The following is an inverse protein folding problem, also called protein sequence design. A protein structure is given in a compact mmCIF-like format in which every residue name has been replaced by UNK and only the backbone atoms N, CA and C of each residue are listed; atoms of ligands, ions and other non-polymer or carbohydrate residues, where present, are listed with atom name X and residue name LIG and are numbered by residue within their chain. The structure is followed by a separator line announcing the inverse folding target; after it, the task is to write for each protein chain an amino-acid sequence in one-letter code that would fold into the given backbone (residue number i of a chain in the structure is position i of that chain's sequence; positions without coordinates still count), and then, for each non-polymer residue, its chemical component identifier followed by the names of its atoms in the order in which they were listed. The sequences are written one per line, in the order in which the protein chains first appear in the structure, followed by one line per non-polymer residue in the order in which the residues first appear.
data_IF_512125996858
#
_entry.id   IF_512125996858
#
_cell.length_a   1.000
_cell.length_b   1.000
_cell.length_c   1.000
_cell.angle_alpha   90.00
_cell.angle_beta   90.00
_cell.angle_gamma   90.00
#
_symmetry.space_group_name_H-M   'P 1'
#
loop_
_entity.id
_entity.type
_entity.pdbx_description
1 polymer ?
#
# COMPACT_ATOMS: atom_id res chain seq x y z
N UNK A 1 12.20 -12.50 23.14
CA UNK A 1 12.40 -12.70 22.02
C UNK A 1 13.44 -13.75 21.32
N UNK A 2 12.93 -14.36 20.67
CA UNK A 2 13.80 -15.43 20.13
C UNK A 2 15.62 -15.18 19.54
N UNK A 3 16.68 -15.18 20.14
CA UNK A 3 17.64 -14.16 19.42
C UNK A 3 18.20 -15.80 18.57
N UNK A 4 17.35 -16.57 17.74
CA UNK A 4 17.82 -17.12 17.04
C UNK A 4 18.83 -16.74 15.53
N UNK A 5 19.58 -16.57 15.33
CA UNK A 5 20.17 -15.99 13.93
C UNK A 5 19.62 -17.20 12.83
N UNK A 6 18.71 -16.00 12.05
CA UNK A 6 17.61 -16.70 11.12
C UNK A 6 18.44 -16.06 9.64
N UNK A 7 18.07 -16.78 8.30
CA UNK A 7 18.68 -17.44 6.94
C UNK A 7 17.54 -17.46 6.30
N UNK A 8 17.25 -16.70 5.32
CA UNK A 8 16.30 -16.55 4.14
C UNK A 8 17.01 -16.24 2.65
N UNK A 9 16.50 -16.79 1.78
CA UNK A 9 16.41 -15.85 0.39
C UNK A 9 15.60 -14.79 0.04
N UNK A 10 16.56 -13.69 -0.05
CA UNK A 10 16.21 -12.32 -0.56
C UNK A 10 15.67 -11.86 -1.73
N UNK A 11 15.93 -13.15 -2.67
CA UNK A 11 15.57 -12.10 -4.10
C UNK A 11 14.93 -13.77 -4.48
N UNK A 12 14.29 -13.40 -5.97
CA UNK A 12 13.54 -14.57 -6.43
C UNK A 12 14.90 -15.54 -6.94
N UNK A 13 13.88 -16.84 -7.52
CA UNK A 13 14.79 -17.66 -8.02
C UNK A 13 15.09 -17.98 -9.31
N UNK A 14 15.68 -18.40 -9.91
CA UNK A 14 15.95 -18.58 -11.53
C UNK A 14 16.54 -17.31 -12.00
N UNK A 15 17.28 -16.21 -11.57
CA UNK A 15 18.28 -15.13 -12.09
C UNK A 15 19.58 -15.87 -12.08
N UNK A 16 19.98 -15.22 -12.48
CA UNK A 16 21.59 -14.77 -12.57
C UNK A 16 22.32 -14.99 -11.38
N UNK A 17 21.71 -14.27 -10.69
CA UNK A 17 22.16 -13.79 -9.37
C UNK A 17 21.49 -14.10 -8.16
N UNK A 18 21.54 -14.79 -6.69
CA UNK A 18 20.51 -15.05 -6.42
C UNK A 18 21.23 -14.76 -4.65
N UNK A 19 20.52 -13.83 -4.07
CA UNK A 19 21.49 -13.47 -2.41
C UNK A 19 20.26 -14.19 -1.27
N UNK A 20 21.31 -15.20 -0.76
CA UNK A 20 20.96 -15.43 0.64
C UNK A 20 21.25 -14.04 1.98
N UNK A 21 20.47 -13.97 3.01
CA UNK A 21 20.27 -13.32 3.75
C UNK A 21 20.39 -14.05 5.30
N UNK A 22 21.61 -13.53 5.93
CA UNK A 22 21.67 -13.66 7.36
C UNK A 22 21.42 -12.41 8.11
N UNK A 23 20.91 -12.60 9.58
CA UNK A 23 20.55 -11.82 10.64
C UNK A 23 20.74 -12.29 11.70
N UNK A 24 21.53 -11.87 12.95
CA UNK A 24 21.05 -12.03 14.14
C UNK A 24 22.42 -11.76 14.89
N UNK A 25 22.48 -12.48 16.28
CA UNK A 25 23.63 -12.01 17.21
C UNK A 25 24.78 -13.13 16.20
N UNK A 26 24.54 -14.31 15.95
CA UNK A 26 25.68 -15.12 15.46
C UNK A 26 25.70 -15.37 13.84
N UNK A 27 25.28 -13.60 13.15
CA UNK A 27 25.05 -13.53 11.50
C UNK A 27 26.36 -14.45 10.91
N UNK A 28 27.75 -13.63 11.31
CA UNK A 28 28.61 -13.48 10.89
C UNK A 28 29.71 -14.75 11.10
N UNK A 29 29.34 -15.91 12.66
CA UNK A 29 30.20 -16.62 12.83
C UNK A 29 29.78 -17.71 12.01
N UNK A 30 28.16 -17.97 11.82
CA UNK A 30 27.60 -18.79 11.21
C UNK A 30 27.90 -19.35 9.75
N UNK A 31 27.72 -17.53 9.29
CA UNK A 31 28.67 -17.24 7.83
C UNK A 31 30.18 -18.14 7.86
N UNK A 32 31.07 -17.53 8.62
CA UNK A 32 32.17 -17.92 8.76
C UNK A 32 32.40 -19.65 8.50
N UNK A 33 31.72 -20.06 9.14
CA UNK A 33 31.71 -21.69 9.20
C UNK A 33 31.43 -22.26 7.78
N UNK A 34 30.78 -21.78 7.05
CA UNK A 34 30.56 -21.95 5.54
C UNK A 34 31.51 -21.71 4.35
N UNK A 35 32.27 -20.53 4.82
CA UNK A 35 32.44 -19.49 3.88
C UNK A 35 34.19 -19.38 4.17
N UNK A 36 34.79 -19.76 2.86
CA UNK A 36 36.62 -19.70 2.83
C UNK A 36 36.87 -18.67 1.55
N UNK A 37 38.13 -17.92 2.10
CA UNK A 37 38.53 -17.05 1.38
C UNK A 37 40.09 -17.10 1.06
N UNK A 38 40.58 -16.91 0.27
CA UNK A 38 41.91 -16.92 0.08
C UNK A 38 42.64 -15.37 0.63
N UNK A 39 42.01 -14.60 1.00
CA UNK A 39 41.97 -13.40 0.90
C UNK A 39 41.89 -12.89 2.41
N UNK A 40 41.16 -13.29 3.11
CA UNK A 40 40.91 -13.16 4.62
C UNK A 40 40.61 -14.37 5.22
N UNK A 41 41.67 -14.69 6.24
CA UNK A 41 41.72 -15.60 7.67
C UNK A 41 40.11 -16.13 8.18
N UNK A 42 38.84 -15.01 8.21
CA UNK A 42 37.68 -15.49 8.89
C UNK A 42 37.19 -13.86 8.99
N UNK A 43 35.58 -14.09 8.39
CA UNK A 43 34.93 -13.25 8.44
C UNK A 43 34.67 -11.97 9.69
N UNK A 44 35.28 -13.10 10.77
CA UNK A 44 34.94 -12.57 12.25
C UNK A 44 35.93 -11.04 12.29
N UNK A 45 36.84 -11.17 11.41
CA UNK A 45 37.71 -9.93 12.06
C UNK A 45 37.69 -9.00 10.64
N UNK A 46 36.48 -9.05 10.01
CA UNK A 46 36.03 -8.06 8.60
C UNK A 46 35.51 -6.95 9.49
N UNK A 47 35.62 -5.82 8.85
CA UNK A 47 35.24 -4.30 9.09
C UNK A 47 33.41 -4.48 8.59
N UNK A 48 32.48 -3.74 9.16
CA UNK A 48 31.27 -3.85 8.44
C UNK A 48 31.09 -2.89 7.41
N UNK A 49 30.32 -3.29 6.57
CA UNK A 49 30.41 -2.84 4.98
C UNK A 49 31.28 -3.04 3.88
N UNK A 50 32.00 -4.23 3.66
CA UNK A 50 32.98 -4.97 3.33
C UNK A 50 32.52 -5.65 2.31
N UNK A 51 32.99 -6.66 1.58
CA UNK A 51 32.51 -7.43 0.70
C UNK A 51 33.84 -8.65 0.41
N UNK A 52 33.69 -9.51 0.47
CA UNK A 52 34.56 -10.55 0.04
C UNK A 52 34.18 -11.64 -0.65
N UNK A 53 35.04 -11.89 -2.02
CA UNK A 53 35.00 -12.98 -2.73
C UNK A 53 35.72 -14.11 -1.83
N UNK A 54 34.71 -15.35 -1.70
CA UNK A 54 35.28 -16.95 -1.76
C UNK A 54 34.76 -17.98 -2.42
N UNK A 55 34.59 -19.04 -1.50
CA UNK A 55 33.89 -20.07 -1.75
C UNK A 55 33.35 -20.88 -0.46
N UNK A 56 31.37 -20.99 -0.73
CA UNK A 56 31.08 -21.78 0.21
C UNK A 56 30.65 -23.36 0.04
N UNK A 57 30.95 -23.75 1.28
CA UNK A 57 31.15 -25.58 1.44
C UNK A 57 30.32 -25.86 2.10
N UNK A 58 29.82 -27.28 1.48
CA UNK A 58 28.94 -27.84 2.78
C UNK A 58 29.35 -28.87 3.96
N UNK A 59 28.99 -29.24 4.95
CA UNK A 59 29.40 -29.94 5.97
C UNK A 59 30.52 -31.34 5.53
N UNK A 60 30.24 -31.09 4.53
CA UNK A 60 31.57 -32.47 4.15
C UNK A 60 32.51 -31.82 3.06
N UNK A 61 32.76 -30.32 3.46
CA UNK A 61 33.26 -29.54 2.85
C UNK A 61 33.57 -29.88 1.54
N UNK A 62 32.74 -30.05 0.75
CA UNK A 62 32.58 -30.25 -0.72
C UNK A 62 32.09 -28.62 -0.89
N UNK A 63 32.36 -28.06 -2.61
CA UNK A 63 32.05 -26.23 -2.65
C UNK A 63 30.76 -26.44 -3.42
N UNK A 64 30.31 -25.73 -2.76
CA UNK A 64 28.93 -25.49 -3.33
C UNK A 64 28.56 -24.50 -4.82
N UNK A 65 29.33 -23.12 -4.19
CA UNK A 65 29.89 -22.21 -5.25
C UNK A 65 30.89 -20.78 -4.84
N UNK A 66 31.32 -20.32 -5.63
CA UNK A 66 31.71 -19.08 -5.59
C UNK A 66 31.40 -18.00 -5.36
N UNK A 67 31.30 -17.42 -4.56
CA UNK A 67 30.21 -16.64 -3.49
C UNK A 67 30.63 -15.16 -3.43
N UNK A 68 29.98 -14.07 -3.35
CA UNK A 68 30.44 -12.80 -2.66
C UNK A 68 29.53 -12.49 -1.32
N UNK A 69 30.17 -12.19 -0.23
CA UNK A 69 29.42 -12.12 1.20
C UNK A 69 29.95 -10.59 1.27
N UNK A 70 28.78 -10.11 2.01
CA UNK A 70 28.92 -8.54 2.24
C UNK A 70 28.51 -8.47 3.67
N UNK A 71 29.22 -8.04 4.51
CA UNK A 71 29.23 -7.80 5.84
C UNK A 71 28.33 -6.57 6.21
N UNK A 72 27.69 -6.62 7.11
CA UNK A 72 27.00 -5.60 8.10
C UNK A 72 26.62 -5.43 9.49
N UNK A 73 27.43 -4.94 10.43
CA UNK A 73 27.72 -4.87 11.94
C UNK A 73 26.49 -4.06 12.40
N UNK A 74 25.82 -4.80 13.24
CA UNK A 74 24.85 -3.68 14.30
C UNK A 74 26.02 -2.31 14.76
N UNK A 75 24.81 -1.63 14.80
CA UNK A 75 23.65 -1.14 14.60
C UNK A 75 23.75 -0.94 12.65
N UNK A 76 24.29 -0.98 12.50
CA UNK A 76 24.85 -0.53 10.64
C UNK A 76 24.14 -1.39 9.56
N UNK A 77 22.92 -2.45 10.17
CA UNK A 77 22.80 -3.11 8.65
C UNK A 77 21.13 -2.78 8.86
N UNK A 78 20.00 -3.43 8.27
CA UNK A 78 18.57 -3.57 7.96
C UNK A 78 17.79 -4.04 9.17
N UNK A 79 18.57 -4.75 9.66
CA UNK A 79 17.67 -5.09 10.98
C UNK A 79 18.18 -4.92 11.86
N UNK A 80 19.19 -3.90 12.23
CA UNK A 80 20.17 -3.74 13.47
C UNK A 80 20.59 -4.47 14.07
N UNK A 81 20.78 -5.67 13.76
CA UNK A 81 21.84 -6.84 14.45
C UNK A 81 23.05 -6.99 12.73
N UNK A 82 24.10 -7.76 13.62
CA UNK A 82 24.86 -8.34 13.04
C UNK A 82 24.34 -9.38 11.63
N UNK A 83 24.42 -8.52 10.59
CA UNK A 83 24.32 -9.25 9.18
C UNK A 83 24.82 -9.50 8.44
N UNK A 84 25.02 -10.71 7.30
CA UNK A 84 25.38 -11.31 6.30
C UNK A 84 24.99 -11.15 5.01
N UNK A 85 25.01 -10.62 3.86
CA UNK A 85 24.47 -11.40 2.75
C UNK A 85 25.28 -12.15 1.86
N UNK A 86 25.14 -13.47 1.45
CA UNK A 86 26.12 -14.14 0.63
C UNK A 86 25.21 -14.28 -1.09
N UNK A 87 25.81 -13.62 -1.94
CA UNK A 87 25.78 -13.27 -3.38
C UNK A 87 26.15 -14.62 -4.20
N UNK A 88 25.37 -15.45 -4.52
CA UNK A 88 25.60 -16.55 -5.41
C UNK A 88 24.89 -16.90 -6.64
N UNK A 89 25.34 -18.05 -7.70
CA UNK A 89 24.72 -18.15 -8.34
C UNK A 89 23.10 -18.39 -8.26
N UNK A 90 21.92 -17.86 -9.13
CA UNK A 90 20.98 -17.57 -9.16
C UNK A 90 19.78 -18.84 -8.99
N UNK A 91 20.63 -19.94 -8.96
CA UNK A 91 20.16 -21.60 -9.19
C UNK A 91 19.26 -21.82 -7.93
N UNK A 92 17.97 -22.43 -8.40
CA UNK A 92 17.55 -22.95 -6.88
C UNK A 92 17.97 -24.30 -6.41
N UNK A 93 19.15 -24.52 -7.03
CA UNK A 93 19.48 -26.02 -6.28
C UNK A 93 20.76 -25.28 -5.22
N UNK A 94 21.65 -24.09 -6.23
CA UNK A 94 22.39 -23.75 -5.52
C UNK A 94 22.12 -22.99 -3.80
N UNK A 95 21.25 -22.13 -4.43
CA UNK A 95 20.65 -21.10 -3.30
C UNK A 95 19.68 -22.08 -2.02
N UNK A 96 19.23 -23.61 -2.31
CA UNK A 96 18.43 -23.93 -1.48
C UNK A 96 20.04 -25.19 -0.66
N UNK A 97 21.27 -25.10 -1.63
CA UNK A 97 22.41 -25.91 -0.48
C UNK A 97 22.81 -25.00 0.53
N UNK A 98 22.87 -23.57 -0.32
CA UNK A 98 23.48 -22.44 0.64
C UNK A 98 22.71 -22.97 2.04
N UNK A 99 21.13 -22.40 2.00
CA UNK A 99 20.32 -21.99 3.03
C UNK A 99 20.48 -23.61 3.81
N UNK A 100 20.58 -24.79 3.43
CA UNK A 100 20.43 -25.87 3.80
C UNK A 100 21.94 -25.94 4.85
N UNK A 101 23.02 -25.62 4.19
CA UNK A 101 24.51 -25.33 4.90
C UNK A 101 24.58 -24.67 6.21
N UNK A 102 23.77 -22.74 6.13
CA UNK A 102 23.38 -22.02 7.22
C UNK A 102 22.53 -22.51 8.33
N UNK A 103 21.76 -23.56 7.75
CA UNK A 103 20.91 -24.50 9.06
C UNK A 103 21.39 -24.99 9.71
N UNK A 104 22.39 -26.05 9.15
CA UNK A 104 23.07 -26.81 9.32
C UNK A 104 23.95 -26.42 10.05
N UNK A 105 24.84 -25.10 10.10
CA UNK A 105 25.50 -24.70 11.19
C UNK A 105 24.80 -23.70 12.15
N UNK A 106 24.20 -23.62 11.95
CA UNK A 106 23.29 -23.23 13.36
C UNK A 106 21.96 -22.24 13.09
N UNK A 107 21.97 -21.76 12.01
CA UNK A 107 20.83 -20.54 11.35
C UNK A 107 19.01 -21.42 11.71
N UNK A 108 18.15 -20.62 11.90
CA UNK A 108 16.69 -21.15 11.44
C UNK A 108 16.40 -20.31 10.42
N UNK A 109 15.65 -21.14 9.49
CA UNK A 109 14.52 -20.36 8.55
C UNK A 109 14.09 -18.86 8.94
N UNK A 110 13.99 -18.02 8.75
CA UNK A 110 12.94 -16.85 8.70
C UNK A 110 11.91 -16.96 8.02
N UNK A 111 10.83 -16.49 9.22
CA UNK A 111 9.24 -16.47 9.16
C UNK A 111 9.33 -15.24 8.33
N UNK A 112 7.78 -15.70 7.08
CA UNK A 112 7.02 -14.23 6.50
C UNK A 112 7.33 -12.57 6.86
N UNK A 113 8.23 -11.72 6.58
CA UNK A 113 8.27 -10.74 7.33
C UNK A 113 8.93 -10.26 8.53
N UNK A 114 10.31 -11.82 8.82
CA UNK A 114 10.90 -11.13 10.24
C UNK A 114 11.98 -10.72 9.75
N UNK A 115 13.01 -10.21 9.34
CA UNK A 115 13.83 -8.89 9.20
C UNK A 115 13.04 -8.15 9.01
N UNK A 116 12.53 -7.55 8.59
CA UNK A 116 11.21 -5.95 8.78
C UNK A 116 10.68 -5.56 10.25
N UNK A 117 10.13 -7.16 10.61
CA UNK A 117 10.11 -6.95 12.33
C UNK A 117 11.12 -7.10 13.40
N UNK A 118 12.16 -7.49 12.92
CA UNK A 118 13.39 -7.23 13.80
C UNK A 118 14.25 -5.71 13.82
N UNK A 119 13.47 -5.18 12.41
CA UNK A 119 14.17 -3.71 11.97
C UNK A 119 13.42 -2.83 12.82
N UNK A 120 12.10 -3.48 13.00
CA UNK A 120 11.32 -2.25 13.31
C UNK A 120 11.22 -2.49 15.03
N UNK A 121 11.49 -3.72 15.58
CA UNK A 121 11.87 -3.78 17.09
C UNK A 121 12.97 -3.77 17.87
N UNK A 122 13.61 -3.60 16.50
CA UNK A 122 15.24 -2.62 17.06
C UNK A 122 15.51 -1.21 16.47
N UNK A 123 14.19 -0.81 16.33
CA UNK A 123 14.00 0.93 16.38
C UNK A 123 14.77 1.78 15.15
N UNK A 124 14.85 0.66 13.87
CA UNK A 124 15.33 0.87 12.79
C UNK A 124 14.23 1.86 12.32
N UNK A 125 13.11 1.93 12.25
CA UNK A 125 11.87 2.01 11.91
C UNK A 125 10.44 2.01 12.62
N UNK A 126 9.48 2.83 12.40
CA UNK A 126 8.45 2.52 13.05
C UNK A 126 7.17 1.21 12.42
N UNK A 127 6.32 0.84 13.21
CA UNK A 127 5.41 0.08 12.32
C UNK A 127 4.83 0.74 10.84
N UNK A 128 4.61 1.69 10.71
CA UNK A 128 4.05 2.30 9.10
C UNK A 128 5.12 2.42 7.90
N UNK A 129 6.18 2.32 8.48
CA UNK A 129 7.63 2.38 8.29
C UNK A 129 7.36 1.12 7.45
N UNK A 130 7.22 -0.26 8.41
CA UNK A 130 7.45 -1.53 8.23
C UNK A 130 6.00 -1.83 7.18
N UNK A 131 5.03 -1.64 7.23
CA UNK A 131 4.56 -2.09 6.36
C UNK A 131 4.55 -1.45 4.72
N UNK A 132 5.19 0.03 5.04
CA UNK A 132 5.23 0.40 3.61
C UNK A 132 6.49 -0.13 2.89
N UNK A 133 7.47 -0.74 3.65
CA UNK A 133 7.95 -2.02 2.96
C UNK A 133 7.45 -2.85 2.20
N UNK A 134 6.47 -3.39 2.77
CA UNK A 134 5.79 -4.25 1.79
C UNK A 134 4.98 -3.63 0.15
N UNK A 135 4.17 -2.45 0.67
CA UNK A 135 3.77 -1.91 -0.09
C UNK A 135 4.96 -1.10 -1.40
N UNK A 136 5.91 -0.85 -0.66
CA UNK A 136 6.59 -0.47 -1.90
C UNK A 136 7.48 -1.86 -2.96
N UNK A 137 7.16 -2.88 -2.27
CA UNK A 137 7.68 -4.20 -3.11
C UNK A 137 6.56 -4.39 -3.86
N UNK A 138 5.29 -4.56 -3.25
CA UNK A 138 3.91 -4.46 -4.18
C UNK A 138 3.39 -3.61 -5.17
N UNK A 139 3.89 -2.09 -4.88
CA UNK A 139 3.77 -1.40 -5.91
C UNK A 139 4.21 -1.63 -7.33
N UNK A 140 3.10 -1.45 -8.63
CA UNK A 140 2.90 -2.04 -9.44
C UNK A 140 3.05 -0.61 -10.62
N UNK A 141 2.55 0.37 -10.25
CA UNK A 141 2.67 1.95 -10.74
C UNK A 141 3.19 3.59 -9.89
N UNK A 142 3.79 4.31 -10.98
CA UNK A 142 4.58 5.20 -10.27
C UNK A 142 3.37 6.45 -9.05
N UNK A 143 2.02 6.03 -8.66
CA UNK A 143 1.38 6.25 -8.30
C UNK A 143 1.87 5.60 -6.51
N UNK A 144 1.25 4.83 -6.48
CA UNK A 144 1.39 3.57 -5.32
C UNK A 144 2.75 3.71 -5.30
N UNK A 145 4.05 3.40 -6.18
CA UNK A 145 5.25 3.77 -5.50
C UNK A 145 5.72 5.05 -4.64
N UNK A 146 5.09 5.93 -5.09
CA UNK A 146 5.44 7.40 -4.74
C UNK A 146 4.62 7.66 -2.91
N UNK A 147 3.75 6.87 -3.51
CA UNK A 147 3.00 6.98 -1.67
C UNK A 147 3.76 5.89 -0.73
N UNK A 148 4.00 4.65 -0.95
CA UNK A 148 4.84 3.70 -0.31
C UNK A 148 6.41 4.52 -0.02
N UNK A 149 6.50 4.83 -1.14
CA UNK A 149 8.16 5.63 -0.43
C UNK A 149 8.05 6.66 0.27
N UNK A 150 7.11 7.86 0.51
CA UNK A 150 6.97 8.69 1.27
C UNK A 150 6.57 8.50 2.29
N UNK A 151 5.57 7.12 2.58
CA UNK A 151 5.48 6.34 3.86
C UNK A 151 6.84 5.92 4.44
N UNK A 152 7.87 4.87 4.05
CA UNK A 152 8.60 4.68 4.10
C UNK A 152 9.86 5.81 4.82
N UNK A 153 9.77 7.05 3.97
CA UNK A 153 10.71 8.33 4.30
C UNK A 153 9.99 8.63 5.84
N UNK A 154 9.05 7.97 6.18
CA UNK A 154 8.81 8.58 7.27
C UNK A 154 7.49 10.15 7.74
N UNK A 155 7.24 10.31 6.52
CA UNK A 155 6.34 11.78 6.08
C UNK A 155 4.93 11.15 7.28
N UNK A 156 4.87 10.55 7.31
CA UNK A 156 3.18 10.05 8.16
C UNK A 156 3.62 9.82 9.37
N UNK A 157 4.88 8.99 10.11
CA UNK A 157 5.00 9.38 11.25
C UNK A 157 5.29 10.57 12.01
N UNK A 158 5.95 11.68 10.60
CA UNK A 158 6.20 12.64 11.45
C UNK A 158 4.74 13.43 11.48
N UNK A 159 4.10 13.34 10.52
CA UNK A 159 2.64 14.04 11.08
C UNK A 159 2.24 13.95 12.18
N UNK A 160 1.93 12.33 12.60
CA UNK A 160 1.55 11.80 13.68
C UNK A 160 2.31 12.59 15.07
N UNK A 161 3.67 12.52 14.87
CA UNK A 161 4.08 12.70 15.76
C UNK A 161 3.93 14.05 15.87
N UNK A 162 3.84 14.94 15.13
CA UNK A 162 3.01 16.35 15.51
C UNK A 162 1.85 16.66 16.10
N UNK A 163 0.95 15.57 15.64
CA UNK A 163 -0.24 15.64 16.24
C UNK A 163 -0.58 15.02 17.82
N UNK A 164 0.27 14.31 18.39
CA UNK A 164 0.72 13.63 19.63
C UNK A 164 1.40 14.29 20.65
N UNK A 165 2.68 15.53 20.24
CA UNK A 165 2.90 16.58 20.58
C UNK A 165 2.22 18.09 20.99
N UNK A 166 1.03 18.13 19.89
CA UNK A 166 -0.20 19.12 20.53
C UNK A 166 -0.85 18.46 21.29
N UNK A 167 -1.63 16.99 20.75
CA UNK A 167 -2.45 16.37 22.35
C UNK A 167 -1.52 16.15 23.79
N UNK A 168 -0.40 16.07 23.31
CA UNK A 168 0.45 15.95 25.01
C UNK A 168 0.74 17.08 25.91
N UNK A 169 0.62 18.41 24.85
CA UNK A 169 0.34 19.97 25.11
C UNK A 169 -1.28 20.27 26.32
N UNK A 170 -2.20 19.81 25.38
CA UNK A 170 -3.57 19.74 25.81
C UNK A 170 -3.33 19.26 27.02
N UNK A 171 -3.14 17.43 27.51
CA UNK A 171 -3.25 17.04 28.39
C UNK A 171 -2.12 17.70 29.58
N UNK A 172 -1.04 17.99 29.17
CA UNK A 172 -0.65 18.43 30.33
C UNK A 172 -0.85 19.64 30.82
N UNK A 173 -1.47 20.71 30.34
CA UNK A 173 -2.42 22.03 30.61
C UNK A 173 -3.36 21.42 31.23
N UNK A 174 -3.94 20.96 30.83
CA UNK A 174 -5.30 19.92 31.78
C UNK A 174 -4.88 19.02 33.20
N UNK A 175 -3.53 18.74 33.25
CA UNK A 175 -3.26 17.59 34.28
C UNK A 175 -2.39 18.82 35.52
N UNK A 176 -1.99 20.17 34.80
CA UNK A 176 -2.03 21.16 36.01
C UNK A 176 -2.90 21.85 35.94
N UNK A 177 -3.78 22.36 35.40
CA UNK A 177 -5.17 23.05 36.38
C UNK A 177 -5.81 21.84 37.74
N UNK A 178 -5.87 20.59 36.99
CA UNK A 178 -6.22 19.50 38.31
C UNK A 178 -5.03 19.60 39.66
N UNK A 179 -3.53 19.68 39.73
CA UNK A 179 -2.60 19.66 40.31
C UNK A 179 -2.78 21.04 41.54
N UNK A 180 -3.27 21.99 40.90
CA UNK A 180 -3.43 23.36 41.05
C UNK A 180 -4.83 23.91 41.93
N UNK A 181 -6.03 23.00 41.35
CA UNK A 181 -7.48 23.05 41.68
C UNK A 181 -7.56 23.49 43.12
N UNK A 182 -6.84 23.26 43.88
CA UNK A 182 -6.52 23.79 45.48
C UNK A 182 -6.32 25.47 45.54
N UNK A 183 -6.09 25.97 44.62
CA UNK A 183 -5.69 27.48 44.72
C UNK A 183 -6.60 28.30 43.70
N UNK A 184 -7.96 28.80 44.17
CA UNK A 184 -9.03 29.50 43.18
C UNK A 184 -8.48 30.55 42.45
N UNK A 185 -7.22 30.65 42.01
CA UNK A 185 -7.25 32.05 41.59
C UNK A 185 -6.20 31.61 40.11
N UNK A 186 -5.77 30.71 39.67
CA UNK A 186 -4.90 30.19 38.67
C UNK A 186 -5.82 29.18 37.35
N UNK A 187 -6.32 30.56 36.69
CA UNK A 187 -6.62 29.97 35.15
C UNK A 187 -5.45 29.15 34.19
N UNK A 188 -4.60 27.85 34.32
CA UNK A 188 -3.46 27.50 34.06
C UNK A 188 -3.93 27.15 31.82
N UNK A 189 -4.63 27.20 31.64
CA UNK A 189 -4.97 27.18 30.76
C UNK A 189 -6.69 27.50 29.93
N UNK A 190 -5.99 28.72 29.33
CA UNK A 190 -7.21 29.57 28.37
C UNK A 190 -8.06 28.24 27.78
N UNK A 191 -9.69 27.67 27.88
CA UNK A 191 -10.21 26.90 27.24
C UNK A 191 -10.85 26.93 26.17
N UNK A 192 -10.62 28.23 26.03
CA UNK A 192 -10.76 28.64 24.14
C UNK A 192 -9.42 27.79 23.50
N UNK A 193 -8.44 28.69 23.71
CA UNK A 193 -6.95 28.09 22.98
C UNK A 193 -6.94 26.69 23.14
N UNK A 194 -7.76 25.48 24.16
CA UNK A 194 -7.53 24.75 24.17
C UNK A 194 -8.54 23.79 22.96
N UNK A 195 -9.80 24.50 23.25
CA UNK A 195 -10.66 24.25 22.28
C UNK A 195 -10.23 24.58 20.89
N UNK A 196 -10.14 25.57 20.06
CA UNK A 196 -9.18 26.00 19.29
C UNK A 196 -8.08 24.98 18.69
N UNK A 197 -7.18 24.24 19.57
CA UNK A 197 -6.55 23.25 19.74
C UNK A 197 -6.88 21.62 18.91
N UNK A 198 -7.97 21.38 19.94
CA UNK A 198 -8.54 20.59 19.63
C UNK A 198 -9.47 20.31 18.83
N UNK A 199 -9.91 21.31 17.79
CA UNK A 199 -10.65 21.55 17.10
C UNK A 199 -9.56 21.36 15.36
N UNK A 200 -8.07 21.96 15.66
CA UNK A 200 -6.82 21.74 14.51
C UNK A 200 -6.81 20.59 14.63
N UNK A 201 -6.86 19.84 15.55
CA UNK A 201 -5.84 18.46 15.64
C UNK A 201 -7.52 17.27 14.70
N UNK A 202 -8.28 17.47 15.32
CA UNK A 202 -9.91 16.88 14.12
C UNK A 202 -9.63 17.05 13.35
N UNK A 203 -9.88 18.68 12.82
CA UNK A 203 -9.83 18.85 11.51
C UNK A 203 -8.73 18.36 10.71
N UNK A 204 -7.66 18.13 11.14
CA UNK A 204 -6.40 17.05 10.58
C UNK A 204 -6.70 15.59 10.58
N UNK A 205 -6.99 15.79 11.67
CA UNK A 205 -7.73 13.90 11.62
C UNK A 205 -8.12 13.74 10.63
N UNK A 206 -9.45 14.75 10.51
CA UNK A 206 -10.56 14.64 9.00
C UNK A 206 -9.71 14.11 7.77
N UNK A 207 -8.60 15.37 7.64
CA UNK A 207 -8.33 15.49 6.53
C UNK A 207 -7.81 14.36 6.07
N UNK A 208 -6.64 13.57 6.85
CA UNK A 208 -5.74 12.31 7.13
C UNK A 208 -7.07 10.83 6.66
N UNK A 209 -8.05 11.03 7.35
CA UNK A 209 -9.29 9.68 7.05
C UNK A 209 -9.51 9.74 5.63
N UNK A 210 -10.12 11.02 4.94
CA UNK A 210 -10.59 11.21 3.64
C UNK A 210 -9.73 10.94 2.80
N UNK A 211 -8.43 10.88 2.90
CA UNK A 211 -7.62 10.80 2.10
C UNK A 211 -7.51 9.36 1.52
N UNK A 212 -8.25 8.71 2.48
CA UNK A 212 -7.45 6.72 2.59
C UNK A 212 -8.46 6.42 1.26
N UNK A 213 -10.17 6.97 0.80
CA UNK A 213 -10.68 6.67 -0.20
C UNK A 213 -9.47 6.29 -1.62
N UNK A 214 -8.95 7.78 -1.49
CA UNK A 214 -7.93 8.14 -2.44
C UNK A 214 -7.04 6.99 -2.49
N UNK A 215 -5.95 7.19 -1.63
CA UNK A 215 -4.62 6.26 -1.08
C UNK A 215 -5.18 4.93 -1.75
N UNK A 216 -6.37 4.44 -0.93
CA UNK A 216 -6.79 3.01 -1.57
C UNK A 216 -7.39 2.62 -2.60
N UNK A 217 -7.82 3.42 -3.34
CA UNK A 217 -7.57 3.26 -5.17
C UNK A 217 -6.79 3.50 -5.79
N UNK A 218 -5.33 4.48 -5.21
CA UNK A 218 -4.19 4.60 -5.82
C UNK A 218 -3.43 3.61 -5.51
N UNK A 219 -3.85 2.44 -4.43
CA UNK A 219 -2.89 1.42 -4.46
C UNK A 219 -3.40 0.18 -4.71
N UNK A 220 -4.42 -0.15 -4.98
CA UNK A 220 -5.66 -1.21 -5.33
C UNK A 220 -5.86 -1.06 -6.88
N UNK A 221 -6.11 0.37 -7.55
CA UNK A 221 -6.07 0.63 -9.04
C UNK A 221 -7.86 0.79 -8.52
N UNK A 222 -8.22 1.98 -9.88
CA UNK A 222 -9.05 2.84 -9.30
C UNK A 222 -9.97 1.63 -10.40
N UNK A 223 -11.23 1.50 -9.73
CA UNK A 223 -12.11 0.35 -10.25
C UNK A 223 -12.96 1.42 -11.64
N UNK A 224 -13.32 0.77 -12.80
CA UNK A 224 -13.87 0.88 -13.93
C UNK A 224 -14.92 0.37 -14.55
N UNK A 225 -16.07 0.29 -14.48
CA UNK A 225 -17.29 -0.37 -15.55
C UNK A 225 -17.33 0.13 -16.76
N UNK A 226 -17.22 -0.82 -17.51
CA UNK A 226 -17.92 -0.76 -18.84
C UNK A 226 -18.78 -1.65 -18.95
N UNK A 227 -20.13 -0.42 -18.82
CA UNK A 227 -21.61 -0.57 -19.44
C UNK A 227 -22.12 -0.20 -20.83
N UNK A 228 -23.54 -1.26 -21.27
CA UNK A 228 -23.65 -0.76 -22.49
C UNK A 228 -24.78 -1.95 -22.60
N UNK A 229 -25.25 -1.81 -24.33
CA UNK A 229 -26.31 -2.59 -24.94
C UNK A 229 -25.24 -3.91 -25.25
N UNK A 230 -25.92 -5.01 -25.80
CA UNK A 230 -25.27 -6.12 -26.75
C UNK A 230 -24.24 -5.13 -27.67
N UNK A 231 -23.89 -6.14 -28.27
CA UNK A 231 -22.71 -5.48 -29.58
C UNK A 231 -22.37 -4.39 -29.94
N UNK A 232 -22.61 -2.88 -28.79
CA UNK A 232 -22.26 -2.04 -28.66
C UNK A 232 -20.49 -1.88 -28.97
N UNK A 233 -19.84 -2.80 -28.67
CA UNK A 233 -18.18 -3.01 -28.57
C UNK A 233 -17.64 -2.99 -27.43
N UNK A 234 -18.49 -3.16 -26.36
CA UNK A 234 -17.59 -3.15 -25.09
C UNK A 234 -15.90 -3.90 -25.00
N UNK A 235 -16.43 -5.70 -25.44
CA UNK A 235 -14.88 -6.56 -25.49
C UNK A 235 -13.72 -5.81 -26.01
N UNK A 236 -14.39 -4.79 -27.33
CA UNK A 236 -13.27 -4.25 -28.56
C UNK A 236 -12.58 -2.84 -27.53
N UNK A 237 -13.71 -2.76 -27.23
CA UNK A 237 -13.24 -1.34 -26.44
C UNK A 237 -11.98 -1.69 -24.61
N UNK A 238 -12.23 -2.87 -24.43
CA UNK A 238 -11.93 -3.33 -22.89
C UNK A 238 -10.51 -3.68 -23.89
N UNK A 239 -10.36 -4.52 -24.79
CA UNK A 239 -8.70 -5.18 -25.13
C UNK A 239 -8.05 -3.65 -25.97
N UNK A 240 -8.71 -2.36 -26.16
CA UNK A 240 -7.88 -1.53 -26.68
C UNK A 240 -7.45 -0.83 -25.67
N UNK A 241 -8.69 -0.48 -24.42
CA UNK A 241 -7.61 0.18 -22.81
C UNK A 241 -7.05 -0.88 -22.48
N UNK A 242 -6.23 -2.21 -22.61
CA UNK A 242 -5.46 -2.96 -22.06
C UNK A 242 -4.23 -3.22 -22.94
N UNK A 243 -4.37 -2.54 -24.04
CA UNK A 243 -2.70 -2.26 -24.87
C UNK A 243 -2.80 -4.05 -25.15
N UNK A 244 -3.18 -5.12 -25.98
CA UNK A 244 -3.29 -6.48 -25.66
C UNK A 244 -2.18 -7.05 -26.69
N UNK A 245 -1.66 -5.74 -27.43
CA UNK A 245 -0.38 -5.64 -28.32
C UNK A 245 0.98 -5.68 -27.82
N UNK A 246 0.84 -5.52 -26.26
CA UNK A 246 2.05 -5.03 -25.73
C UNK A 246 2.38 -5.92 -24.12
N UNK A 247 1.64 -7.07 -24.11
CA UNK A 247 1.42 -7.92 -22.52
C UNK A 247 3.27 -7.92 -22.62
N UNK A 248 3.84 -7.63 -21.98
CA UNK A 248 4.83 -7.98 -21.21
C UNK A 248 4.26 -8.71 -19.96
N UNK A 249 3.46 -9.92 -19.76
CA UNK A 249 3.26 -10.45 -18.49
C UNK A 249 4.64 -10.71 -17.29
N UNK A 250 4.45 -9.76 -16.52
CA UNK A 250 4.98 -10.15 -15.41
C UNK A 250 4.47 -11.42 -14.98
N UNK A 251 4.49 -13.01 -14.92
CA UNK A 251 4.53 -14.15 -14.23
C UNK A 251 5.21 -13.99 -12.92
N UNK A 252 4.50 -12.96 -11.91
CA UNK A 252 4.53 -13.22 -10.50
C UNK A 252 3.80 -14.19 -9.73
N UNK A 253 4.30 -15.80 -9.83
CA UNK A 253 3.91 -16.87 -9.78
C UNK A 253 3.85 -16.68 -7.69
N UNK A 254 2.63 -16.44 -7.49
CA UNK A 254 2.61 -16.55 -6.19
C UNK A 254 1.36 -15.83 -5.44
N UNK A 255 0.56 -15.63 -5.64
CA UNK A 255 -0.77 -15.23 -4.90
C UNK A 255 -2.14 -16.11 -5.22
N UNK A 256 -2.87 -16.82 -4.36
CA UNK A 256 -3.83 -17.88 -4.38
C UNK A 256 -4.77 -17.02 -5.99
N UNK A 257 -5.57 -17.92 -6.32
CA UNK A 257 -6.83 -17.67 -7.24
C UNK A 257 -7.47 -16.66 -6.92
N UNK A 258 -7.68 -15.23 -7.18
CA UNK A 258 -8.83 -14.05 -6.77
C UNK A 258 -8.92 -14.19 -8.81
N UNK A 259 -9.66 -13.43 -9.03
CA UNK A 259 -10.82 -13.55 -9.90
C UNK A 259 -9.42 -12.02 -10.79
N UNK A 260 -9.13 -13.08 -12.24
CA UNK A 260 -7.96 -11.98 -12.85
C UNK A 260 -8.88 -10.90 -13.39
N UNK A 261 -8.66 -10.01 -12.33
CA UNK A 261 -9.58 -8.54 -13.04
C UNK A 261 -8.28 -7.89 -14.19
N UNK A 262 -8.65 -7.19 -14.95
CA UNK A 262 -8.12 -6.72 -16.30
C UNK A 262 -7.59 -5.39 -15.66
N UNK A 263 -5.85 -4.95 -15.72
CA UNK A 263 -5.72 -3.47 -15.30
C UNK A 263 -5.06 -3.03 -16.75
N UNK A 264 -4.88 -1.86 -16.65
CA UNK A 264 -4.23 -0.73 -17.55
C UNK A 264 -3.56 0.60 -16.62
N UNK A 265 -2.28 1.05 -17.19
CA UNK A 265 -2.03 2.20 -16.56
C UNK A 265 -2.04 3.17 -17.36
N UNK A 266 -2.33 4.28 -16.77
CA UNK A 266 -2.79 5.44 -17.58
C UNK A 266 -2.24 6.92 -16.24
N UNK A 267 -0.98 7.65 -17.45
CA UNK A 267 -0.33 8.51 -16.74
C UNK A 267 -0.17 8.25 -15.66
N UNK A 268 0.76 6.81 -15.01
CA UNK A 268 1.34 6.40 -14.12
C UNK A 268 0.28 5.92 -12.53
N UNK A 269 -0.80 5.94 -12.94
CA UNK A 269 -2.15 5.27 -12.43
C UNK A 269 -2.51 4.01 -12.59
N UNK A 270 -2.67 3.01 -11.80
CA UNK A 270 -3.69 2.29 -12.50
C UNK A 270 -4.90 2.19 -12.35
N UNK A 271 -5.93 1.57 -13.32
CA UNK A 271 -7.23 1.36 -13.60
C UNK A 271 -7.16 -0.11 -13.69
N UNK A 272 -8.40 -0.38 -13.04
CA UNK A 272 -8.95 -1.67 -12.90
C UNK A 272 -10.44 -2.27 -13.13
N UNK A 273 -10.15 -2.79 -14.63
CA UNK A 273 -11.57 -3.25 -15.11
C UNK A 273 -12.37 -4.16 -14.33
N UNK A 274 -13.42 -3.81 -14.04
CA UNK A 274 -14.41 -4.84 -12.89
C UNK A 274 -15.63 -6.12 -13.66
N UNK A 275 -15.28 -7.15 -13.66
CA UNK A 275 -15.71 -8.02 -14.26
C UNK A 275 -15.70 -8.06 -16.15
N UNK A 276 -14.26 -8.33 -16.08
CA UNK A 276 -14.09 -8.56 -17.57
C UNK A 276 -14.11 -9.75 -17.89
N UNK A 277 -14.77 -11.15 -17.32
CA UNK A 277 -15.24 -11.93 -17.49
C UNK A 277 -16.67 -12.40 -18.39
N UNK A 278 -17.61 -11.70 -18.22
CA UNK A 278 -19.00 -11.45 -18.84
C UNK A 278 -18.54 -10.69 -19.93
N UNK A 279 -17.89 -10.04 -20.02
CA UNK A 279 -17.98 -8.89 -21.13
C UNK A 279 -16.62 -10.24 -22.65
N UNK A 280 -15.77 -10.87 -22.24
CA UNK A 280 -15.20 -11.68 -22.79
C UNK A 280 -15.78 -12.71 -23.44
N UNK A 281 -16.31 -13.02 -22.72
CA UNK A 281 -17.81 -14.28 -22.89
C UNK A 281 -18.82 -14.37 -23.51
N UNK A 282 -19.51 -13.36 -24.24
CA UNK A 282 -20.35 -12.87 -24.76
C UNK A 282 -20.78 -13.65 -25.93
N UNK A 283 -21.13 -14.49 -26.76
CA UNK A 283 -22.15 -15.38 -27.58
C UNK A 283 -23.25 -16.16 -27.23
N UNK A 284 -23.95 -15.50 -26.72
CA UNK A 284 -25.65 -15.88 -26.66
C UNK A 284 -26.03 -16.11 -24.75
N UNK A 285 -26.31 -16.05 -24.38
CA UNK A 285 -27.26 -16.24 -23.17
C UNK A 285 -27.77 -14.97 -22.68
N UNK A 286 -28.94 -14.57 -22.39
CA UNK A 286 -29.71 -13.71 -20.98
C UNK A 286 -29.88 -12.93 -20.75
N UNK A 287 -30.61 -11.80 -21.28
CA UNK A 287 -30.85 -10.79 -21.31
C UNK A 287 -31.46 -9.81 -19.86
N UNK A 288 -32.28 -10.81 -19.27
CA UNK A 288 -32.63 -10.71 -18.07
C UNK A 288 -31.42 -10.93 -16.71
N UNK A 289 -30.52 -11.46 -16.88
CA UNK A 289 -29.42 -11.76 -15.51
C UNK A 289 -28.37 -10.74 -16.42
N UNK A 290 -28.31 -9.82 -17.19
CA UNK A 290 -27.39 -8.96 -17.83
C UNK A 290 -27.57 -7.63 -17.33
N UNK A 291 -28.95 -6.98 -16.58
CA UNK A 291 -29.41 -6.28 -15.65
C UNK A 291 -28.52 -5.87 -14.52
N UNK A 292 -29.46 -7.16 -13.36
CA UNK A 292 -28.91 -7.03 -12.47
C UNK A 292 -27.22 -7.67 -12.10
N UNK A 293 -26.47 -7.90 -13.10
CA UNK A 293 -24.79 -7.88 -13.15
C UNK A 293 -24.51 -6.46 -13.17
N UNK A 294 -24.87 -6.23 -14.12
CA UNK A 294 -24.83 -4.19 -14.93
C UNK A 294 -24.94 -3.68 -13.31
N UNK A 295 -25.59 -3.47 -12.63
CA UNK A 295 -25.88 -2.87 -11.56
C UNK A 295 -24.61 -3.35 -10.58
N UNK A 296 -24.61 -4.42 -10.20
CA UNK A 296 -23.38 -4.84 -9.18
C UNK A 296 -22.41 -4.45 -9.75
N UNK A 297 -21.96 -4.04 -10.96
CA UNK A 297 -20.49 -3.37 -11.69
C UNK A 297 -20.56 -2.23 -11.09
N UNK A 298 -21.61 -1.52 -11.72
CA UNK A 298 -22.05 0.08 -11.65
C UNK A 298 -21.86 0.18 -9.87
N UNK A 299 -22.04 -0.63 -8.76
CA UNK A 299 -21.92 -0.43 -7.04
C UNK A 299 -20.83 -0.45 -6.85
N UNK A 300 -19.93 -1.39 -7.90
CA UNK A 300 -18.46 -1.54 -7.41
C UNK A 300 -17.37 -0.03 -7.71
N UNK A 301 -17.89 0.23 -8.72
CA UNK A 301 -17.01 1.34 -9.86
C UNK A 301 -16.97 2.77 -9.00
N UNK A 302 -16.02 3.34 -9.23
CA UNK A 302 -15.80 4.71 -9.53
C UNK A 302 -16.02 5.54 -10.41
N UNK A 303 -15.43 5.22 -11.65
CA UNK A 303 -15.63 5.65 -12.68
C UNK A 303 -16.85 4.75 -13.69
N UNK A 304 -17.50 5.03 -14.38
CA UNK A 304 -18.74 4.38 -15.34
C UNK A 304 -18.61 4.40 -16.90
N UNK A 305 -18.13 4.11 -17.64
CA UNK A 305 -17.81 4.09 -19.41
C UNK A 305 -19.02 3.70 -20.09
N UNK A 306 -19.86 4.14 -19.96
CA UNK A 306 -21.37 4.28 -20.78
C UNK A 306 -21.26 3.47 -22.43
N UNK A 307 -20.91 2.94 -22.72
CA UNK A 307 -20.64 2.64 -23.94
C UNK A 307 -21.77 2.34 -24.75
N UNK A 308 -22.04 3.57 -25.81
CA UNK A 308 -23.00 3.39 -26.64
C UNK A 308 -22.38 3.34 -28.47
N UNK A 309 -23.58 3.20 -29.29
CA UNK A 309 -23.51 2.92 -30.83
C UNK A 309 -24.84 4.03 -31.02
N UNK A 310 -25.89 4.31 -30.38
CA UNK A 310 -26.83 5.01 -30.92
C UNK A 310 -27.13 5.98 -29.72
N UNK A 311 -28.04 7.26 -29.83
CA UNK A 311 -28.06 7.97 -29.00
C UNK A 311 -29.28 7.70 -28.10
N UNK A 312 -29.24 7.80 -26.81
CA UNK A 312 -30.05 6.95 -25.81
C UNK A 312 -31.02 7.58 -25.70
N UNK A 313 -32.51 6.81 -24.97
CA UNK A 313 -33.72 7.69 -24.95
C UNK A 313 -34.01 8.35 -23.69
N UNK A 314 -34.46 9.29 -23.80
CA UNK A 314 -34.17 10.01 -22.37
C UNK A 314 -34.73 9.14 -20.87
N UNK A 315 -35.22 8.11 -20.96
CA UNK A 315 -35.80 6.74 -20.41
C UNK A 315 -34.48 6.23 -19.79
N UNK A 316 -33.33 5.67 -21.02
CA UNK A 316 -31.70 5.17 -20.49
C UNK A 316 -31.32 6.56 -19.69
N UNK A 317 -31.09 7.71 -20.23
CA UNK A 317 -30.19 8.72 -19.75
C UNK A 317 -30.82 8.78 -18.14
N UNK A 318 -32.14 8.82 -17.45
CA UNK A 318 -32.55 9.14 -16.61
C UNK A 318 -32.28 7.80 -15.81
N UNK A 319 -32.30 7.02 -16.40
CA UNK A 319 -31.59 5.53 -15.26
C UNK A 319 -30.21 5.41 -14.84
N UNK A 320 -29.46 6.00 -16.19
CA UNK A 320 -28.01 6.24 -15.67
C UNK A 320 -27.93 7.06 -15.02
N UNK A 321 -28.39 8.16 -14.99
CA UNK A 321 -28.19 9.21 -13.93
C UNK A 321 -28.16 8.80 -13.02
N UNK A 322 -29.71 8.29 -12.36
CA UNK A 322 -29.95 7.29 -10.80
C UNK A 322 -28.62 6.51 -10.57
N UNK A 323 -28.36 5.83 -11.48
CA UNK A 323 -27.48 4.38 -11.23
C UNK A 323 -26.28 4.95 -10.67
N UNK A 324 -25.58 5.97 -10.89
CA UNK A 324 -24.13 7.18 -11.53
C UNK A 324 -24.31 8.09 -10.46
N UNK A 325 -25.75 8.57 -9.31
CA UNK A 325 -25.33 9.36 -8.83
C UNK A 325 -24.23 9.91 -8.08
N UNK A 326 -23.39 8.95 -7.14
CA UNK A 326 -22.37 9.01 -6.54
C UNK A 326 -21.03 8.88 -7.71
N UNK A 327 -21.09 8.29 -8.73
CA UNK A 327 -20.13 7.92 -9.53
C UNK A 327 -19.62 8.99 -10.75
N UNK A 328 -18.60 8.64 -11.50
CA UNK A 328 -18.26 9.68 -12.18
C UNK A 328 -18.63 9.10 -14.19
N UNK A 329 -19.76 9.57 -14.38
CA UNK A 329 -20.08 8.31 -15.64
C UNK A 329 -19.40 9.53 -16.78
N UNK A 330 -18.84 8.62 -17.69
CA UNK A 330 -18.50 9.16 -19.20
C UNK A 330 -18.99 8.14 -20.50
N UNK A 331 -19.64 9.32 -21.36
CA UNK A 331 -20.47 8.20 -22.16
C UNK A 331 -19.41 8.20 -23.59
N UNK A 332 -19.29 6.73 -23.86
CA UNK A 332 -18.00 6.17 -24.62
C UNK A 332 -18.95 6.08 -25.91
N UNK A 333 -19.02 7.24 -27.26
CA UNK A 333 -20.29 6.62 -28.38
C UNK A 333 -19.20 6.14 -29.35
N UNK A 334 -19.02 5.00 -29.08
CA UNK A 334 -18.59 3.63 -30.14
C UNK A 334 -18.53 3.95 -31.89
N UNK A 335 -18.29 3.35 -32.01
CA UNK A 335 -18.68 3.00 -33.98
C UNK A 335 -18.37 4.37 -34.74
N UNK A 336 -17.61 5.39 -34.32
CA UNK A 336 -18.07 6.80 -34.97
C UNK A 336 -17.20 6.66 -36.57
N UNK A 337 -17.08 5.54 -37.11
CA UNK A 337 -16.58 4.93 -38.09
C UNK A 337 -18.16 5.24 -39.53
N UNK A 338 -19.44 4.43 -38.48
CA UNK A 338 -20.40 4.21 -38.87
C UNK A 338 -21.72 5.70 -38.76
N UNK A 339 -21.02 6.86 -38.20
CA UNK A 339 -22.22 8.06 -38.21
C UNK A 339 -21.74 8.89 -38.80
N UNK A 340 -23.34 9.61 -39.14
CA UNK A 340 -23.51 10.52 -40.14
C UNK A 340 -23.81 11.71 -39.03
N UNK A 341 -22.73 12.82 -40.01
CA UNK A 341 -22.53 14.69 -39.50
C UNK A 341 -23.65 15.04 -38.61
N UNK A 342 -25.09 14.71 -38.45
CA UNK A 342 -26.63 14.87 -38.11
C UNK A 342 -26.66 14.36 -36.48
N UNK A 343 -25.74 13.68 -36.28
CA UNK A 343 -25.64 12.48 -34.93
C UNK A 343 -24.70 13.21 -34.28
N UNK A 344 -23.73 14.47 -34.69
CA UNK A 344 -22.48 14.57 -33.29
C UNK A 344 -23.24 15.46 -32.89
N UNK A 345 -24.46 16.61 -33.23
CA UNK A 345 -25.19 17.64 -32.36
C UNK A 345 -25.90 17.63 -31.11
N UNK A 346 -25.91 16.42 -30.79
CA UNK A 346 -27.30 16.09 -29.39
C UNK A 346 -25.75 16.34 -28.34
N UNK A 347 -26.47 17.64 -27.62
CA UNK A 347 -26.39 18.19 -26.59
C UNK A 347 -26.51 16.93 -25.30
N UNK A 348 -25.96 15.38 -24.91
CA UNK A 348 -26.35 14.65 -23.85
C UNK A 348 -25.64 15.71 -22.43
N UNK A 349 -26.23 15.55 -21.56
CA UNK A 349 -26.13 16.18 -19.77
C UNK A 349 -24.93 15.79 -19.41
N UNK A 350 -23.61 14.58 -19.79
CA UNK A 350 -22.46 14.16 -19.66
C UNK A 350 -21.82 13.69 -20.55
N UNK A 351 -20.79 14.29 -20.19
CA UNK A 351 -19.01 14.12 -21.05
C UNK A 351 -19.31 12.91 -22.03
N UNK A 352 -19.29 13.27 -23.41
CA UNK A 352 -19.27 12.75 -24.23
C UNK A 352 -17.57 12.50 -24.89
N UNK A 353 -16.95 11.25 -25.29
CA UNK A 353 -16.23 10.89 -25.98
C UNK A 353 -16.41 9.62 -27.41
N UNK A 354 -16.49 10.28 -28.29
CA UNK A 354 -16.31 9.69 -29.53
C UNK A 354 -15.31 9.09 -29.82
N UNK A 355 -15.40 7.48 -30.41
CA UNK A 355 -14.25 6.61 -30.40
C UNK A 355 -15.00 5.56 -31.21
N UNK A 356 -13.69 4.95 -32.48
CA UNK A 356 -13.84 4.01 -32.99
C UNK A 356 -12.83 2.81 -32.42
N UNK A 357 -14.01 2.00 -31.77
CA UNK A 357 -12.53 0.83 -31.11
C UNK A 357 -11.98 -0.22 -32.07
N UNK A 358 -12.76 -0.17 -33.11
CA UNK A 358 -12.30 -1.14 -34.62
C UNK A 358 -11.01 -0.42 -34.70
N UNK A 359 -10.50 0.74 -35.02
CA UNK A 359 -9.99 1.32 -35.57
C UNK A 359 -8.71 1.92 -34.85
N UNK A 360 -9.28 1.51 -33.84
CA UNK A 360 -8.13 2.28 -32.61
C UNK A 360 -8.17 4.01 -32.60
N UNK A 361 -9.40 4.66 -33.14
CA UNK A 361 -8.88 6.22 -33.39
C UNK A 361 -10.00 6.97 -31.85
N UNK A 362 -9.46 7.86 -31.52
CA UNK A 362 -9.68 8.57 -30.20
C UNK A 362 -9.80 7.69 -28.85
N UNK A 363 -9.28 6.68 -29.01
CA UNK A 363 -8.74 6.16 -27.47
C UNK A 363 -7.29 6.98 -26.47
N UNK A 364 -6.66 7.46 -27.05
CA UNK A 364 -6.06 8.98 -26.21
C UNK A 364 -7.04 9.41 -25.39
N UNK A 365 -7.33 10.32 -26.07
CA UNK A 365 -8.58 11.02 -25.60
C UNK A 365 -9.63 10.85 -24.89
N UNK A 366 -9.96 8.97 -24.77
CA UNK A 366 -10.80 8.57 -24.06
C UNK A 366 -9.71 8.58 -22.68
N UNK A 367 -8.89 7.45 -22.35
CA UNK A 367 -7.66 7.44 -21.60
C UNK A 367 -7.51 8.74 -20.66
N UNK A 368 -7.22 10.08 -20.90
CA UNK A 368 -7.38 10.92 -20.77
C UNK A 368 -8.73 11.41 -20.02
N UNK A 369 -9.55 11.58 -20.99
CA UNK A 369 -10.99 11.39 -20.39
C UNK A 369 -11.41 10.62 -18.78
N UNK A 370 -10.86 9.68 -19.08
CA UNK A 370 -11.04 8.58 -17.78
C UNK A 370 -10.10 8.62 -16.52
N UNK A 371 -8.58 9.67 -16.74
CA UNK A 371 -7.79 9.99 -16.25
C UNK A 371 -8.02 11.18 -15.19
N UNK A 372 -8.58 11.93 -15.95
CA UNK A 372 -9.66 13.20 -15.33
C UNK A 372 -10.79 12.72 -14.52
N UNK A 373 -11.12 12.13 -14.98
CA UNK A 373 -12.55 11.35 -14.21
C UNK A 373 -11.83 10.99 -12.99
N UNK A 374 -10.88 10.68 -12.79
CA UNK A 374 -10.70 9.78 -11.33
C UNK A 374 -10.49 10.91 -10.21
N UNK A 375 -10.18 12.19 -10.56
CA UNK A 375 -9.92 13.48 -9.89
C UNK A 375 -9.39 13.24 -8.82
N UNK A 376 -7.75 12.73 -8.98
CA UNK A 376 -6.88 12.57 -8.38
C UNK A 376 -5.85 13.95 -7.53
N UNK A 377 -5.96 14.16 -6.77
CA UNK A 377 -5.21 15.20 -6.09
C UNK A 377 -3.50 15.01 -6.85
N UNK A 378 -2.43 16.07 -6.92
CA UNK A 378 -1.72 15.67 -7.38
C UNK A 378 -0.85 15.49 -5.88
N UNK A 379 0.29 14.22 -6.45
CA UNK A 379 0.94 13.62 -5.28
C UNK A 379 2.22 14.35 -5.58
N UNK A 380 2.87 14.94 -4.59
CA UNK A 380 4.14 15.74 -4.10
C UNK A 380 4.68 14.69 -3.10
N UNK A 381 6.05 15.20 -3.17
CA UNK A 381 7.14 14.54 -2.22
C UNK A 381 6.89 14.41 -0.90
N UNK A 382 5.95 14.97 -0.61
CA UNK A 382 5.52 15.55 0.96
C UNK A 382 4.21 14.92 1.14
N UNK A 383 3.32 14.85 0.32
CA UNK A 383 2.12 14.39 0.71
C UNK A 383 2.27 12.92 1.63
N UNK A 384 0.86 13.31 2.24
CA UNK A 384 0.34 12.29 3.48
C UNK A 384 -0.48 12.14 3.32
N UNK A 385 -0.66 10.92 2.58
CA UNK A 385 -2.17 10.00 2.14
C UNK A 385 -2.43 8.66 2.86
N UNK A 386 -3.27 8.69 3.55
CA UNK A 386 -3.19 7.01 4.49
C UNK A 386 -3.76 6.21 3.37
N UNK A 387 -3.30 4.76 3.20
CA UNK A 387 -3.59 3.35 2.14
C UNK A 387 -4.07 2.28 3.03
N UNK A 388 -3.71 2.48 4.37
CA UNK A 388 -4.16 1.36 5.12
C UNK A 388 -5.38 0.96 5.80
N UNK A 389 -5.53 0.47 6.11
CA UNK A 389 -7.62 0.32 6.50
C UNK A 389 -6.90 0.05 8.36
N UNK A 390 -5.94 -0.14 8.63
CA UNK A 390 -5.72 -0.10 10.07
C UNK A 390 -5.48 1.31 10.30
N UNK A 391 -4.91 1.93 9.54
CA UNK A 391 -4.42 3.33 9.85
C UNK A 391 -5.76 4.07 10.08
N UNK A 392 -6.53 4.19 8.86
CA UNK A 392 -7.93 4.37 8.63
C UNK A 392 -8.41 4.30 9.96
N UNK A 393 -8.86 2.96 10.34
CA UNK A 393 -9.41 2.52 11.40
C UNK A 393 -9.05 3.28 13.01
N UNK A 394 -7.46 3.36 12.94
CA UNK A 394 -7.20 4.05 14.33
C UNK A 394 -7.80 5.48 14.44
N UNK A 395 -7.47 5.88 13.16
CA UNK A 395 -7.64 6.97 12.85
C UNK A 395 -9.18 8.09 12.98
N UNK A 396 -10.26 6.73 12.90
CA UNK A 396 -11.05 6.67 12.84
C UNK A 396 -11.89 6.89 14.31
N UNK A 397 -10.91 6.43 15.56
CA UNK A 397 -11.53 6.00 16.53
C UNK A 397 -10.66 7.22 17.47
N UNK A 398 -9.82 7.79 16.73
CA UNK A 398 -9.00 8.97 17.28
C UNK A 398 -9.92 10.24 17.24
N UNK A 399 -10.97 10.41 15.95
CA UNK A 399 -11.54 11.58 15.64
C UNK A 399 -12.74 11.52 16.54
N UNK A 400 -13.42 10.31 16.98
CA UNK A 400 -14.30 10.17 17.92
C UNK A 400 -13.73 10.60 19.01
N UNK A 401 -12.31 10.35 19.88
CA UNK A 401 -12.39 10.67 21.07
C UNK A 401 -11.87 12.28 20.89
N UNK A 402 -11.05 12.66 20.22
CA UNK A 402 -11.00 14.24 20.09
C UNK A 402 -12.32 15.20 20.00
N UNK A 403 -13.43 14.55 19.67
CA UNK A 403 -14.51 15.18 19.53
C UNK A 403 -15.06 15.07 20.93
N UNK A 404 -15.11 13.68 21.63
CA UNK A 404 -15.74 13.82 22.90
C UNK A 404 -14.69 14.90 23.94
N UNK A 405 -13.55 15.00 23.49
CA UNK A 405 -12.53 16.00 24.16
C UNK A 405 -13.47 17.69 23.86
N UNK A 406 -13.58 17.57 22.77
CA UNK A 406 -13.99 19.45 22.75
C UNK A 406 -15.44 19.55 22.98
N UNK A 407 -16.13 18.24 23.11
CA UNK A 407 -18.13 18.38 23.69
C UNK A 407 -17.51 18.80 25.05
N UNK A 408 -16.34 18.43 25.88
CA UNK A 408 -16.38 17.78 27.39
C UNK A 408 -15.84 19.23 27.71
N UNK A 409 -14.96 20.13 26.32
CA UNK A 409 -14.24 21.40 26.99
C UNK A 409 -15.93 22.22 26.77
N UNK A 410 -16.45 22.05 25.54
CA UNK A 410 -17.83 23.32 25.82
C UNK A 410 -18.59 22.99 27.07
N UNK A 411 -18.80 21.70 26.89
CA UNK A 411 -19.64 21.62 28.54
C UNK A 411 -18.92 22.36 29.48
N UNK A 412 -18.07 22.47 29.67
CA UNK A 412 -17.06 22.83 30.99
C UNK A 412 -17.05 21.63 32.17
N UNK A 413 -16.95 20.40 31.27
CA UNK A 413 -16.39 18.98 32.20
C UNK A 413 -14.78 19.83 32.94
N UNK A 414 -15.07 18.79 33.90
CA UNK A 414 -13.98 18.08 34.54
C UNK A 414 -12.62 17.81 33.92
N UNK A 415 -11.06 18.81 34.10
CA UNK A 415 -10.40 18.27 33.44
C UNK A 415 -9.71 16.96 33.76
N UNK A 416 -10.30 15.98 34.58
CA UNK A 416 -9.71 14.53 34.76
C UNK A 416 -10.94 13.85 33.72
N UNK A 417 -11.69 14.36 33.46
CA UNK A 417 -12.52 13.47 32.56
C UNK A 417 -12.26 14.12 30.79
N UNK A 418 -11.62 14.91 30.39
CA UNK A 418 -11.26 15.21 29.98
C UNK A 418 -9.90 14.59 29.14
N UNK A 419 -8.83 14.70 30.42
CA UNK A 419 -7.89 14.00 30.30
C UNK A 419 -8.04 12.43 29.97
N UNK A 420 -8.77 11.68 30.05
CA UNK A 420 -9.08 10.12 29.80
C UNK A 420 -9.26 10.37 28.37
N UNK A 421 -10.26 11.04 27.78
CA UNK A 421 -10.90 10.78 26.36
C UNK A 421 -9.37 11.11 25.02
N UNK A 422 -7.96 12.09 25.97
CA UNK A 422 -7.16 12.39 25.10
C UNK A 422 -6.16 11.19 25.35
N UNK A 423 -6.14 10.93 26.38
CA UNK A 423 -5.50 9.58 26.73
C UNK A 423 -5.71 8.69 25.66
N UNK A 424 -7.28 8.34 25.58
CA UNK A 424 -7.71 7.42 24.41
C UNK A 424 -7.09 8.09 22.94
N UNK A 425 -7.35 8.70 22.61
CA UNK A 425 -6.68 9.33 21.27
C UNK A 425 -5.40 9.65 20.78
N UNK A 426 -4.58 9.43 22.08
CA UNK A 426 -2.85 9.36 21.88
C UNK A 426 -2.61 8.11 22.10
N UNK A 427 -3.45 6.99 22.64
CA UNK A 427 -3.40 5.78 22.11
C UNK A 427 -3.42 5.43 20.71
N UNK A 428 -4.64 5.75 20.56
CA UNK A 428 -4.64 5.21 19.22
C UNK A 428 -4.52 5.60 18.02
N UNK A 429 -3.84 7.25 18.39
CA UNK A 429 -2.66 7.61 17.09
C UNK A 429 -1.30 6.94 17.54
N UNK A 430 -0.99 6.25 18.42
CA UNK A 430 0.05 5.27 18.83
C UNK A 430 0.08 4.30 18.59
N UNK A 431 -0.81 3.31 18.17
CA UNK A 431 -1.21 2.59 17.74
C UNK A 431 -0.61 2.10 16.09
N UNK A 432 -1.02 3.32 15.36
CA UNK A 432 -0.30 3.62 14.04
C UNK A 432 1.21 3.29 14.32
N UNK A 433 1.79 3.87 14.88
CA UNK A 433 3.57 3.89 14.65
C UNK A 433 4.21 2.90 15.12
N UNK A 434 3.18 2.16 16.46
CA UNK A 434 3.85 0.64 17.14
C UNK A 434 4.38 1.59 18.36
N UNK A 435 4.23 2.78 18.94
CA UNK A 435 4.45 3.62 19.83
C UNK A 435 3.78 2.94 20.93
N UNK A 436 2.92 2.17 21.23
CA UNK A 436 2.53 1.39 22.05
C UNK A 436 2.84 0.33 22.26
N UNK A 437 2.85 -1.19 23.37
CA UNK A 437 3.11 -2.08 23.34
C UNK A 437 2.26 -2.62 22.55
N UNK A 438 2.42 -3.11 21.35
CA UNK A 438 1.66 -3.63 20.19
C UNK A 438 1.85 -5.06 20.41
N UNK A 439 1.06 -6.24 21.06
CA UNK A 439 1.02 -7.55 20.94
C UNK A 439 1.64 -8.42 20.22
N UNK A 440 2.76 -9.18 20.64
CA UNK A 440 2.98 -10.16 19.62
C UNK A 440 1.87 -10.89 18.68
N UNK A 441 0.59 -10.67 18.30
CA UNK A 441 -0.51 -11.37 17.98
C UNK A 441 -0.84 -10.12 16.59
N UNK A 442 -0.46 -8.71 16.97
CA UNK A 442 -0.96 -7.86 16.44
C UNK A 442 0.10 -7.59 15.54
N UNK A 443 1.34 -7.85 15.81
CA UNK A 443 2.50 -7.59 14.67
C UNK A 443 2.28 -9.09 13.94
N UNK A 444 2.09 -10.21 14.09
CA UNK A 444 2.23 -11.64 13.99
C UNK A 444 0.95 -11.14 12.25
N UNK A 445 0.21 -10.82 12.72
CA UNK A 445 -0.68 -10.50 11.66
C UNK A 445 -0.32 -9.61 10.36
N UNK A 446 0.37 -8.66 10.82
CA UNK A 446 0.94 -7.33 9.86
C UNK A 446 2.27 -8.02 8.74
N UNK A 447 2.80 -8.78 9.80
CA UNK A 447 3.96 -9.25 8.96
C UNK A 447 3.49 -10.89 8.22
N UNK A 448 2.94 -11.62 8.73
CA UNK A 448 2.53 -12.55 7.76
C UNK A 448 1.77 -12.62 6.57
N UNK A 449 1.76 -11.62 6.14
CA UNK A 449 1.25 -11.10 4.44
C UNK A 449 2.80 -10.33 4.00
N UNK A 450 3.81 -10.74 4.21
CA UNK A 450 5.28 -10.11 4.23
C UNK A 450 6.11 -11.28 3.28
N UNK A 451 6.88 -10.91 2.44
CA UNK A 451 7.70 -12.52 1.54
C UNK A 451 8.79 -12.59 2.52
N UNK A 452 8.87 -14.00 2.45
CA UNK A 452 9.79 -14.40 2.88
C UNK A 452 11.22 -13.62 2.48
N UNK A 453 12.06 -13.30 3.87
CA UNK A 453 13.72 -12.63 2.82
C UNK A 453 13.47 -11.43 3.28
N UNK A 454 12.13 -10.69 3.51
CA UNK A 454 11.89 -9.06 3.96
C UNK A 454 11.65 -8.92 5.35
#
# INVERSE_FOLDING_TARGET
MDNHTICALATATGGAIGIVRVSGEKAIEITDCIFKSTQLKTLCDAKGNSLHYGEVHDKEGNVIDEVLVSIFRSPHSYTGEDSTEISCHGSAFILGQVIKALIDSGCRQAEPGEFTKRAYLNGKMDLSQAEAVADLIASSNKASHQLALNQLKGHFSSELSQLREQLLKITSLLELELDFSDHEELEFADRGELEALAEKIQHRISDLILSFETGNALKKGIPVAIVGKTNVGKSTLLNCLLHEDKAIVSNIHGTTRDIIEDTTEINGITFRFIDTAGIRKTEDYVEQLGIEKAFKKIDEASIVLWTIDQIPTADDINEMKRLTEDKKLLIVFNKMDCLSQQQADNHLPFRVIYISAKYKEHINELETAIYESADIPTISENSVIVTSARHYEALARAKESIQRVIDGIQLGLSGDLISEDLRLCLEQLGEITGGQITTNEVLGNIFKHFCIGK
#
